data_IF_291457906761
#
_entry.id   IF_291457906761
#
_cell.length_a   1.000
_cell.length_b   1.000
_cell.length_c   1.000
_cell.angle_alpha   90.00
_cell.angle_beta   90.00
_cell.angle_gamma   90.00
#
_symmetry.space_group_name_H-M   'P 1'
#
loop_
_entity.id
_entity.type
_entity.pdbx_description
1 polymer ?
#
# COMPACT_ATOMS: atom_id res chain seq x y z
N UNK A 1 -7.12 -14.31 8.20
CA UNK A 1 -8.73 -14.57 8.46
C UNK A 1 -9.04 -15.78 7.13
N UNK A 2 -8.71 -17.10 8.63
CA UNK A 2 -8.90 -18.64 7.60
C UNK A 2 -10.35 -19.11 7.33
N UNK A 3 -10.71 -19.57 6.15
CA UNK A 3 -11.93 -19.42 5.69
C UNK A 3 -12.83 -18.34 4.98
N UNK A 4 -12.27 -17.19 4.87
CA UNK A 4 -12.47 -15.85 4.45
C UNK A 4 -12.51 -16.40 2.37
N UNK A 5 -13.06 -15.76 2.00
CA UNK A 5 -12.97 -15.81 0.46
C UNK A 5 -12.52 -14.58 -0.29
N UNK A 6 -12.23 -13.58 0.48
CA UNK A 6 -11.87 -12.15 0.19
C UNK A 6 -9.98 -11.99 0.14
N UNK A 7 -9.88 -12.06 -0.89
CA UNK A 7 -8.12 -11.54 -1.04
C UNK A 7 -7.90 -10.50 -1.73
N UNK A 8 -6.49 -9.61 -0.96
CA UNK A 8 -6.22 -8.45 -1.52
C UNK A 8 -6.39 -7.92 -2.55
N UNK A 9 -7.43 -7.02 -3.33
CA UNK A 9 -7.56 -6.38 -4.27
C UNK A 9 -5.90 -5.59 -5.13
N UNK A 10 -5.31 -6.07 -6.09
CA UNK A 10 -4.50 -5.26 -6.95
C UNK A 10 -4.59 -3.87 -6.37
N UNK A 11 -3.78 -3.27 -5.66
CA UNK A 11 -3.45 -1.91 -5.41
C UNK A 11 -1.77 -1.37 -4.91
N UNK A 12 -2.19 -0.13 -4.65
CA UNK A 12 -0.80 0.47 -4.90
C UNK A 12 -0.94 0.99 -3.25
N UNK A 13 -0.42 1.41 -2.30
CA UNK A 13 -0.52 2.47 -0.93
C UNK A 13 -0.73 3.61 -0.68
N UNK A 14 -0.26 4.68 -2.18
CA UNK A 14 -0.04 5.42 -2.03
C UNK A 14 -1.19 6.35 -1.42
N UNK A 15 -2.33 5.99 -2.23
CA UNK A 15 -3.79 6.59 -1.90
C UNK A 15 -4.17 6.40 -1.19
N UNK A 16 -3.69 5.45 0.29
CA UNK A 16 -4.32 5.24 1.36
C UNK A 16 -4.07 6.55 2.18
N UNK A 17 -2.60 7.28 2.04
CA UNK A 17 -2.40 8.20 3.05
C UNK A 17 -2.15 9.46 2.43
N UNK A 18 -2.23 10.59 3.54
CA UNK A 18 -2.25 12.62 2.83
C UNK A 18 -0.62 12.17 2.86
N UNK A 19 0.02 11.86 1.65
CA UNK A 19 1.92 11.82 1.47
C UNK A 19 2.46 12.07 0.56
N UNK A 20 3.17 13.39 0.71
CA UNK A 20 4.55 13.61 -0.84
C UNK A 20 5.04 13.06 -0.28
N UNK A 21 6.45 12.43 -1.01
CA UNK A 21 7.59 12.10 -1.30
C UNK A 21 7.88 10.66 -1.87
N UNK A 22 9.33 10.00 -1.06
CA UNK A 22 9.71 9.11 -1.35
C UNK A 22 9.09 7.92 -0.10
N UNK A 23 8.62 7.20 0.01
CA UNK A 23 8.39 5.89 1.08
C UNK A 23 8.34 4.61 0.84
N UNK A 24 9.22 3.21 1.34
CA UNK A 24 8.97 2.52 0.98
C UNK A 24 8.23 1.70 2.11
N UNK A 25 7.88 0.29 2.18
CA UNK A 25 6.74 -0.46 2.66
C UNK A 25 7.69 -1.42 3.12
N UNK A 26 7.84 -2.11 4.21
CA UNK A 26 8.24 -3.08 4.76
C UNK A 26 6.88 -4.09 5.11
N UNK A 27 6.97 -5.40 4.15
CA UNK A 27 6.26 -6.17 4.21
C UNK A 27 7.03 -7.77 4.92
N UNK A 28 6.34 -8.14 6.15
CA UNK A 28 7.32 -8.81 6.67
C UNK A 28 5.80 -10.29 7.75
N UNK A 29 6.10 -11.21 6.91
CA UNK A 29 4.76 -11.91 7.91
C UNK A 29 5.55 -12.69 9.05
N UNK A 30 4.92 -12.39 9.95
CA UNK A 30 4.77 -13.48 11.50
C UNK A 30 4.77 -14.78 11.32
N UNK A 31 4.59 -15.41 10.05
CA UNK A 31 4.49 -17.58 9.83
C UNK A 31 4.85 -17.36 8.55
N UNK A 32 5.47 -18.95 7.99
CA UNK A 32 6.02 -19.08 6.80
C UNK A 32 4.85 -18.79 5.93
N UNK A 33 4.63 -18.03 4.88
CA UNK A 33 4.03 -18.14 3.82
C UNK A 33 4.55 -18.65 2.45
N UNK A 34 3.38 -19.15 1.72
CA UNK A 34 3.70 -19.80 0.13
C UNK A 34 3.03 -18.51 -0.51
N UNK A 35 4.01 -18.25 -1.86
CA UNK A 35 3.74 -17.75 -2.85
C UNK A 35 2.10 -17.87 -3.15
N UNK A 36 1.38 -18.77 -2.92
CA UNK A 36 0.32 -18.68 -3.51
C UNK A 36 -0.63 -18.25 -2.44
N UNK A 37 -0.55 -18.35 -1.60
CA UNK A 37 -0.82 -17.81 -0.35
C UNK A 37 -0.57 -16.09 0.24
N UNK A 38 0.65 -15.78 -0.90
CA UNK A 38 1.09 -14.52 0.08
C UNK A 38 0.73 -13.53 -1.37
N UNK A 39 1.39 -12.32 -1.21
CA UNK A 39 1.26 -10.99 -2.01
C UNK A 39 1.72 -11.44 -3.16
N UNK A 40 1.46 -11.01 -4.58
CA UNK A 40 2.55 -10.74 -5.60
C UNK A 40 2.45 -9.14 -6.10
N UNK A 41 3.84 -8.80 -6.50
CA UNK A 41 4.22 -7.50 -6.98
C UNK A 41 4.64 -7.26 -7.95
N UNK A 42 3.80 -6.47 -8.84
CA UNK A 42 4.05 -5.53 -10.24
C UNK A 42 5.10 -5.69 -10.22
N UNK A 43 6.14 -5.91 -11.36
CA UNK A 43 7.74 -5.80 -11.19
C UNK A 43 7.50 -4.44 -12.41
N UNK A 44 8.49 -3.22 -11.36
CA UNK A 44 8.86 -1.93 -12.57
C UNK A 44 7.10 -1.03 -12.69
N UNK A 45 5.72 -1.62 -11.60
CA UNK A 45 4.60 -0.69 -11.29
C UNK A 45 5.04 0.61 -10.67
N UNK A 46 5.54 0.77 -10.02
CA UNK A 46 5.99 2.12 -9.50
C UNK A 46 6.84 3.20 -9.93
N UNK A 47 7.20 2.93 -11.26
CA UNK A 47 7.77 3.34 -12.19
C UNK A 47 6.72 4.21 -13.53
N UNK A 48 5.74 3.95 -13.62
CA UNK A 48 4.45 3.75 -14.54
C UNK A 48 4.03 5.45 -14.32
N UNK A 49 4.40 6.15 -13.28
CA UNK A 49 4.04 7.73 -13.04
C UNK A 49 2.92 7.88 -13.13
N UNK A 50 2.10 6.79 -12.84
CA UNK A 50 0.18 6.55 -12.38
C UNK A 50 -0.05 6.87 -10.54
N UNK A 51 -1.04 7.70 -10.55
CA UNK A 51 -1.91 6.97 -9.36
C UNK A 51 -3.50 6.18 -9.57
N UNK A 52 -3.44 5.64 -8.82
CA UNK A 52 -4.59 4.81 -9.18
C UNK A 52 -5.43 4.92 -7.63
N UNK A 53 -6.89 4.71 -7.84
CA UNK A 53 -7.74 5.37 -6.97
C UNK A 53 -7.53 4.45 -5.58
N UNK A 54 -8.03 4.36 -4.40
CA UNK A 54 -7.88 4.13 -2.93
C UNK A 54 -9.32 2.51 -3.67
N UNK A 55 -8.39 1.22 -3.16
CA UNK A 55 -9.41 0.43 -3.17
C UNK A 55 -10.07 -0.17 -1.74
N UNK A 56 -11.37 -0.26 -1.39
CA UNK A 56 -11.80 -0.59 -0.28
C UNK A 56 -11.89 -2.28 -0.17
N UNK A 57 -11.43 -3.05 0.49
CA UNK A 57 -10.70 -4.27 1.47
C UNK A 57 -12.44 -5.08 2.11
N UNK A 58 -13.62 -3.99 1.98
CA UNK A 58 -15.06 -4.35 2.16
C UNK A 58 -15.76 -4.29 1.20
N UNK A 59 -16.71 -5.94 1.22
CA UNK A 59 -17.71 -6.61 0.79
C UNK A 59 -17.23 -5.64 -1.37
N UNK A 60 -16.57 -6.64 -2.02
CA UNK A 60 -16.72 -6.26 -3.52
C UNK A 60 -15.58 -5.74 -3.58
N UNK A 61 -14.61 -4.88 -3.13
CA UNK A 61 -12.94 -4.64 -3.06
C UNK A 61 -13.34 -3.31 -4.17
N UNK A 62 -14.74 -2.10 -3.99
CA UNK A 62 -15.11 -1.01 -4.08
C UNK A 62 -14.19 -0.17 -4.18
N UNK A 63 -13.86 0.68 -6.02
CA UNK A 63 -12.74 1.94 -5.66
C UNK A 63 -13.52 2.74 -4.91
N UNK A 64 -12.75 3.85 -4.36
CA UNK A 64 -13.13 4.67 -3.48
C UNK A 64 -13.06 5.91 -3.99
N UNK A 65 -13.62 7.03 -3.99
CA UNK A 65 -13.77 8.17 -5.05
C UNK A 65 -13.69 7.59 -6.84
N UNK A 66 -13.54 8.86 -7.62
CA UNK A 66 -14.20 8.80 -8.82
C UNK A 66 -12.20 9.07 -9.45
N UNK A 67 -12.28 8.87 -11.07
CA UNK A 67 -11.27 9.15 -11.62
C UNK A 67 -11.25 10.44 -12.12
N UNK A 68 -9.89 10.80 -12.12
CA UNK A 68 -10.00 12.29 -11.87
C UNK A 68 -8.49 13.28 -11.24
N UNK A 69 -9.20 14.23 -11.60
CA UNK A 69 -7.87 15.76 -11.31
C UNK A 69 -8.15 15.80 -9.33
N UNK A 70 -7.28 15.32 -8.55
CA UNK A 70 -7.62 15.89 -7.16
C UNK A 70 -6.37 16.41 -6.79
N UNK A 71 -6.78 17.99 -6.48
CA UNK A 71 -5.50 18.43 -5.77
C UNK A 71 -3.76 18.55 -6.44
N UNK A 72 -4.71 18.45 -8.18
CA UNK A 72 -3.63 18.84 -9.09
C UNK A 72 -2.81 17.44 -9.71
N UNK A 73 -3.72 16.24 -9.17
CA UNK A 73 -3.25 15.21 -9.77
C UNK A 73 -3.88 14.21 -9.96
N UNK A 74 -3.41 13.96 -11.27
CA UNK A 74 -4.64 12.94 -11.81
C UNK A 74 -4.19 11.42 -11.42
N UNK A 75 -5.37 10.81 -10.23
CA UNK A 75 -5.93 9.32 -10.16
C UNK A 75 -6.68 8.76 -11.51
N UNK A 76 -6.45 8.00 -11.42
CA UNK A 76 -7.12 6.41 -12.84
C UNK A 76 -7.48 5.39 -12.04
N UNK A 77 -8.78 4.66 -12.50
CA UNK A 77 -9.11 3.19 -11.80
C UNK A 77 -8.06 2.60 -12.35
N UNK A 78 -8.02 1.37 -10.79
CA UNK A 78 -6.83 0.51 -10.79
C UNK A 78 -7.18 -0.37 -12.30
N UNK A 79 -6.24 -0.98 -13.24
CA UNK A 79 -6.61 -1.85 -14.02
C UNK A 79 -7.08 -3.12 -13.37
N UNK A 80 -7.69 -3.87 -14.03
CA UNK A 80 -8.12 -5.57 -13.87
C UNK A 80 -7.01 -6.04 -14.14
N UNK A 81 -5.92 -6.14 -13.05
CA UNK A 81 -4.93 -7.22 -13.74
C UNK A 81 -5.06 -8.28 -13.59
N UNK A 82 -6.42 -9.42 -12.96
CA UNK A 82 -6.42 -10.00 -12.22
C UNK A 82 -7.32 -10.94 -14.12
N UNK A 83 -7.53 -10.18 -14.96
CA UNK A 83 -8.16 -10.60 -15.97
C UNK A 83 -7.27 -10.29 -17.24
N UNK A 84 -6.08 -9.59 -16.91
CA UNK A 84 -4.77 -9.08 -17.92
C UNK A 84 -3.58 -9.71 -17.12
N UNK A 85 -3.55 -11.12 -16.91
CA UNK A 85 -2.10 -11.46 -15.99
C UNK A 85 -1.15 -11.64 -16.95
N UNK A 86 -1.86 -12.11 -18.48
CA UNK A 86 -0.24 -12.38 -19.22
C UNK A 86 0.44 -10.69 -19.34
N UNK A 87 0.06 -9.82 -19.35
CA UNK A 87 0.37 -8.62 -19.26
C UNK A 87 1.35 -7.79 -18.50
N UNK A 88 1.56 -8.74 -17.30
CA UNK A 88 2.26 -8.30 -16.26
C UNK A 88 3.81 -9.44 -15.97
N UNK A 89 5.14 -8.65 -15.49
CA UNK A 89 5.75 -9.79 -14.99
C UNK A 89 5.41 -9.70 -13.13
N UNK A 90 4.86 -10.39 -12.53
CA UNK A 90 4.87 -10.53 -11.37
C UNK A 90 6.66 -11.49 -10.47
N UNK A 91 6.21 -10.70 -9.35
CA UNK A 91 7.67 -10.99 -8.68
C UNK A 91 6.97 -11.85 -7.28
N UNK A 92 7.25 -12.63 -6.76
CA UNK A 92 6.19 -13.71 -5.53
C UNK A 92 7.16 -14.59 -4.87
N UNK A 93 7.40 -15.32 -3.65
CA UNK A 93 8.28 -15.76 -3.15
C UNK A 93 7.52 -16.44 -1.78
N UNK A 94 8.04 -17.63 -1.70
CA UNK A 94 8.04 -18.75 -0.61
C UNK A 94 9.07 -17.18 0.25
N UNK A 95 7.92 -17.55 1.48
CA UNK A 95 8.71 -16.77 2.29
C UNK A 95 8.94 -17.45 3.92
N UNK A 96 9.88 -17.63 4.74
CA UNK A 96 9.65 -18.03 5.67
C UNK A 96 9.70 -17.23 6.84
N UNK A 97 10.15 -17.06 8.50
CA UNK A 97 9.81 -16.11 9.42
C UNK A 97 11.40 -15.71 9.60
N UNK A 98 11.41 -14.38 9.20
CA UNK A 98 12.80 -13.81 9.34
C UNK A 98 12.35 -13.14 7.50
N UNK A 99 12.16 -13.27 6.85
CA UNK A 99 12.12 -13.35 5.28
C UNK A 99 11.14 -11.81 5.47
N UNK A 100 11.60 -10.99 4.64
CA UNK A 100 10.55 -9.57 4.49
C UNK A 100 10.96 -9.41 3.11
N UNK A 101 9.75 -8.46 2.41
CA UNK A 101 9.77 -7.56 1.88
C UNK A 101 9.57 -5.81 1.34
N UNK A 102 10.37 -5.26 0.78
CA UNK A 102 10.99 -4.22 0.71
C UNK A 102 10.58 -3.13 -0.68
N UNK A 103 9.27 -2.74 -0.69
CA UNK A 103 8.95 -1.95 -1.92
C UNK A 103 8.32 -0.58 -1.96
N UNK A 104 8.29 -0.19 -3.60
CA UNK A 104 7.97 1.67 -2.82
C UNK A 104 6.26 1.69 -2.96
N UNK A 105 6.03 2.27 -2.19
CA UNK A 105 4.39 2.62 -1.97
C UNK A 105 3.55 2.76 -2.73
N UNK A 106 4.19 3.00 -4.12
CA UNK A 106 3.57 2.57 -5.68
C UNK A 106 3.72 1.67 -6.49
N UNK A 107 4.14 0.40 -5.55
CA UNK A 107 4.41 -0.18 -6.54
C UNK A 107 2.92 -1.19 -5.99
N UNK A 108 2.02 -1.77 -7.44
CA UNK A 108 1.17 -2.16 -7.44
C UNK A 108 1.26 -3.76 -6.87
N UNK A 109 0.58 -4.28 -5.82
CA UNK A 109 0.72 -5.45 -5.22
C UNK A 109 -0.72 -5.92 -4.58
N UNK A 110 -1.34 -7.32 -4.81
CA UNK A 110 -2.19 -7.79 -4.63
C UNK A 110 -2.19 -9.49 -4.62
N UNK A 111 -3.01 -10.45 -4.34
CA UNK A 111 -3.38 -11.77 -4.59
C UNK A 111 -3.50 -12.26 -5.85
N UNK A 112 -2.28 -13.17 -6.15
CA UNK A 112 -2.43 -13.34 -7.08
C UNK A 112 -3.21 -14.60 -7.42
N UNK A 113 -3.60 -15.89 -6.59
CA UNK A 113 -3.52 -16.41 -6.84
C UNK A 113 -5.33 -16.97 -6.08
N UNK A 114 -6.24 -17.88 -6.69
CA UNK A 114 -7.39 -17.97 -6.12
C UNK A 114 -6.74 -19.33 -4.72
N UNK A 115 -7.33 -18.86 -3.83
CA UNK A 115 -6.95 -20.01 -2.83
C UNK A 115 -7.62 -19.83 -1.53
N UNK A 116 -8.38 -21.16 -0.74
CA UNK A 116 -9.04 -20.95 0.45
C UNK A 116 -8.33 -20.67 1.23
N UNK A 117 -7.93 -19.73 2.37
CA UNK A 117 -6.73 -19.84 3.33
C UNK A 117 -7.58 -21.01 4.28
N UNK A 118 -6.31 -21.93 4.83
CA UNK A 118 -6.37 -22.99 5.91
C UNK A 118 -5.89 -22.42 7.03
N UNK A 119 -5.15 -21.29 7.02
CA UNK A 119 -4.93 -20.41 8.48
C UNK A 119 -5.16 -19.04 8.32
N UNK A 120 -4.80 -18.64 9.53
CA UNK A 120 -4.58 -17.44 9.79
C UNK A 120 -2.77 -16.87 9.13
N UNK A 121 -2.87 -15.85 8.44
CA UNK A 121 -1.80 -15.10 8.61
C UNK A 121 -1.65 -13.98 9.05
N UNK A 122 -0.83 -13.72 9.92
CA UNK A 122 -0.15 -12.36 10.42
C UNK A 122 1.22 -11.85 9.92
N UNK A 123 0.89 -10.70 9.32
CA UNK A 123 1.77 -9.15 9.01
C UNK A 123 2.07 -8.22 9.59
N UNK A 124 3.73 -7.76 9.76
CA UNK A 124 4.12 -6.40 10.43
C UNK A 124 3.95 -5.69 9.12
N UNK A 125 3.53 -4.59 9.08
CA UNK A 125 4.01 -3.55 7.64
C UNK A 125 4.46 -2.06 8.40
N UNK A 126 5.76 -2.07 8.22
CA UNK A 126 6.38 -0.53 8.34
C UNK A 126 6.75 0.04 6.99
N UNK A 127 5.96 1.76 7.60
CA UNK A 127 6.23 2.75 6.12
C UNK A 127 7.15 3.73 6.62
N UNK A 128 7.83 3.84 5.63
CA UNK A 128 9.51 4.38 5.51
C UNK A 128 9.95 5.64 4.76
N UNK A 129 9.54 7.13 5.11
CA UNK A 129 9.64 7.73 4.47
C UNK A 129 10.52 8.42 4.36
N UNK A 130 11.41 9.03 3.37
CA UNK A 130 12.58 9.42 3.17
C UNK A 130 12.01 10.50 4.08
N UNK A 131 13.33 10.99 4.47
CA UNK A 131 13.61 12.95 5.44
C UNK A 131 13.30 13.80 4.29
N UNK A 132 12.19 14.67 4.92
CA UNK A 132 11.69 15.56 4.24
C UNK A 132 10.45 15.38 3.35
N UNK A 133 10.00 14.47 3.48
CA UNK A 133 8.38 14.23 2.79
C UNK A 133 7.36 14.70 3.62
N UNK A 134 6.77 15.53 2.96
CA UNK A 134 5.46 16.16 3.54
C UNK A 134 4.10 15.29 3.70
N UNK A 135 3.59 15.86 4.78
CA UNK A 135 1.88 15.36 4.57
C UNK A 135 1.23 16.48 3.33
N UNK A 136 0.70 15.70 2.69
CA UNK A 136 0.03 16.62 1.61
C UNK A 136 -1.48 16.19 1.14
N UNK A 137 -2.68 16.30 1.67
CA UNK A 137 -3.84 16.05 1.06
C UNK A 137 -3.98 15.49 -0.52
N UNK A 138 -4.70 14.24 0.08
CA UNK A 138 -4.74 13.72 -1.67
C UNK A 138 -6.60 13.49 -1.74
N UNK A 139 -7.10 13.75 -1.09
CA UNK A 139 -9.04 13.21 -1.55
C UNK A 139 -9.49 13.18 0.39
N UNK A 140 -10.56 12.85 -0.11
CA UNK A 140 -11.61 12.54 1.42
C UNK A 140 -11.71 11.29 1.37
N UNK A 141 -10.79 10.45 0.60
CA UNK A 141 -10.64 9.05 1.06
C UNK A 141 -9.64 8.34 1.98
N UNK A 142 -8.83 9.65 2.09
CA UNK A 142 -7.80 9.64 3.20
C UNK A 142 -8.10 10.55 4.50
N UNK A 143 -9.18 10.59 4.80
CA UNK A 143 -9.72 11.58 5.79
C UNK A 143 -10.20 11.05 7.51
N UNK A 144 -9.88 10.34 7.16
CA UNK A 144 -9.74 9.16 8.90
C UNK A 144 -8.89 9.35 9.08
N UNK A 145 -7.13 8.58 8.45
CA UNK A 145 -6.02 8.95 8.77
C UNK A 145 -5.63 10.14 8.93
N UNK A 146 -6.27 10.86 8.30
CA UNK A 146 -6.04 12.89 8.61
C UNK A 146 -6.25 13.02 9.48
N UNK A 147 -7.31 12.93 9.94
CA UNK A 147 -7.79 13.27 11.60
C UNK A 147 -6.76 12.71 12.64
N UNK A 148 -6.30 11.69 12.40
CA UNK A 148 -5.25 10.71 13.59
C UNK A 148 -3.94 12.26 13.58
N UNK A 149 -3.93 12.56 12.22
CA UNK A 149 -2.59 13.44 12.35
C UNK A 149 -2.76 15.14 12.72
N UNK A 150 -4.19 15.44 12.64
CA UNK A 150 -4.84 16.40 12.85
C UNK A 150 -4.72 16.77 14.57
N UNK A 151 -5.63 15.33 15.01
CA UNK A 151 -5.34 15.43 16.57
C UNK A 151 -4.19 15.48 17.10
N UNK A 152 -2.97 15.42 16.57
CA UNK A 152 -1.71 15.35 16.97
C UNK A 152 -0.99 16.49 16.69
N UNK A 153 -1.88 17.46 15.96
CA UNK A 153 -1.59 19.11 15.50
C UNK A 153 -0.51 19.20 14.47
N UNK A 154 -0.61 17.69 13.13
CA UNK A 154 0.02 18.53 11.76
C UNK A 154 -1.30 19.09 11.04
N UNK A 155 -0.42 19.44 10.09
CA UNK A 155 -1.48 19.78 9.24
C UNK A 155 -1.27 19.54 7.78
N UNK A 156 -1.52 19.82 6.62
CA UNK A 156 -1.26 19.71 5.26
C UNK A 156 0.35 20.83 4.95
N UNK A 157 1.29 20.18 4.13
CA UNK A 157 2.15 21.04 4.00
C UNK A 157 3.07 20.88 4.80
N UNK A 158 3.04 20.80 6.53
CA UNK A 158 3.99 20.01 7.37
C UNK A 158 4.99 18.79 7.03
N UNK A 159 6.15 19.12 7.39
CA UNK A 159 6.80 17.94 7.06
C UNK A 159 6.58 16.60 8.44
N UNK A 160 6.83 15.19 7.76
CA UNK A 160 6.68 14.39 8.26
C UNK A 160 7.40 13.94 9.38
N UNK A 161 7.74 14.24 10.39
CA UNK A 161 8.88 14.41 11.41
C UNK A 161 7.83 15.05 12.86
N UNK A 162 8.64 14.42 13.60
CA UNK A 162 8.69 14.81 15.04
C UNK A 162 7.65 13.14 15.97
N UNK A 163 7.04 13.64 16.74
CA UNK A 163 7.07 12.39 17.88
C UNK A 163 5.33 11.38 17.16
N UNK A 164 4.67 11.70 16.01
CA UNK A 164 3.49 10.51 15.39
C UNK A 164 5.03 10.03 14.10
N UNK A 165 5.97 10.98 13.39
CA UNK A 165 7.00 10.11 13.11
C UNK A 165 8.59 10.43 13.08
N UNK A 166 8.47 9.88 13.96
CA UNK A 166 9.97 9.48 14.56
C UNK A 166 10.82 9.23 13.81
N UNK A 167 12.26 10.04 13.74
CA UNK A 167 13.10 9.45 13.27
C UNK A 167 14.09 7.85 13.25
N UNK A 168 14.09 7.21 12.53
CA UNK A 168 14.15 5.64 12.39
C UNK A 168 15.94 6.04 12.88
N UNK A 169 16.55 6.66 11.88
CA UNK A 169 17.80 6.88 12.33
C UNK A 169 18.87 8.15 12.03
N UNK A 170 19.95 8.41 12.57
CA UNK A 170 20.43 9.68 12.25
C UNK A 170 21.97 9.66 12.71
N UNK A 171 22.28 9.73 11.62
CA UNK A 171 23.75 9.48 11.82
C UNK A 171 24.74 10.60 12.87
N UNK A 172 25.69 10.16 13.62
CA UNK A 172 26.15 10.97 14.14
C UNK A 172 26.90 12.09 13.61
#
# INVERSE_FOLDING_TARGET
EAGSKSKPPFHHDISYFDFEGSMCVLWLPLEPVKKEEGIAWIKGSHLWNKLFLRTRFNDGHMVDGEAGIVNGKKYEVTPDILKNKNDYEYLEWDLEVGDCVYFDIRTLHGGLYESTPKSDIHRFTLRMAKEQSKIEYRGDWAREERAIMEQNGYKNGDDLAGKMFPTLYKNS
#
